data_IF_783420577017
#
_entry.id   IF_783420577017
#
_cell.length_a   1.000
_cell.length_b   1.000
_cell.length_c   1.000
_cell.angle_alpha   90.00
_cell.angle_beta   90.00
_cell.angle_gamma   90.00
#
_symmetry.space_group_name_H-M   'P 1'
#
loop_
_entity.id
_entity.type
_entity.pdbx_description
1 polymer ?
#
# COMPACT_ATOMS: atom_id res chain seq x y z
N UNK A 1 -63.64 -33.18 44.51
CA UNK A 1 -62.87 -32.32 45.10
C UNK A 1 -61.38 -33.08 44.66
N UNK A 2 -59.91 -32.30 44.62
CA UNK A 2 -59.95 -31.20 43.67
C UNK A 2 -59.02 -31.65 42.96
N UNK A 3 -58.61 -30.62 41.86
CA UNK A 3 -57.68 -30.56 40.55
C UNK A 3 -56.20 -30.10 41.15
N UNK A 4 -55.10 -30.25 40.38
CA UNK A 4 -54.23 -29.38 40.29
C UNK A 4 -52.60 -30.47 39.91
N UNK A 5 -52.76 -30.88 38.28
CA UNK A 5 -52.21 -29.69 37.50
C UNK A 5 -50.59 -29.15 37.39
N UNK A 6 -49.62 -30.01 36.77
CA UNK A 6 -49.00 -29.07 35.56
C UNK A 6 -47.68 -28.42 36.43
N UNK A 7 -46.79 -28.33 35.86
CA UNK A 7 -45.59 -28.70 34.82
C UNK A 7 -43.89 -29.70 35.41
N UNK A 8 -43.89 -30.58 34.82
CA UNK A 8 -42.52 -30.96 34.82
C UNK A 8 -41.58 -29.75 33.89
N UNK A 9 -40.94 -28.91 34.28
CA UNK A 9 -39.73 -28.16 33.71
C UNK A 9 -39.26 -28.53 32.91
N UNK A 10 -38.80 -29.47 31.69
CA UNK A 10 -38.31 -30.15 31.05
C UNK A 10 -37.46 -28.93 30.46
N UNK A 11 -36.12 -28.84 30.84
CA UNK A 11 -34.92 -28.57 30.48
C UNK A 11 -34.63 -28.72 28.94
N UNK A 12 -35.22 -28.02 27.90
CA UNK A 12 -34.84 -28.59 26.19
C UNK A 12 -33.47 -27.46 26.21
N UNK A 13 -32.50 -28.33 26.56
CA UNK A 13 -30.77 -27.60 25.76
C UNK A 13 -31.07 -27.30 24.44
N UNK A 14 -31.51 -26.33 24.14
CA UNK A 14 -31.54 -25.94 22.60
C UNK A 14 -29.51 -26.06 21.94
N UNK A 15 -29.00 -27.13 21.52
CA UNK A 15 -27.66 -27.40 21.05
C UNK A 15 -27.68 -26.20 19.92
N UNK A 16 -27.90 -24.82 19.95
CA UNK A 16 -27.64 -24.25 18.80
C UNK A 16 -26.34 -24.67 18.26
N UNK A 17 -26.38 -24.90 17.22
CA UNK A 17 -24.86 -25.25 16.65
C UNK A 17 -24.45 -24.03 16.02
N UNK A 18 -23.33 -23.76 17.01
CA UNK A 18 -22.17 -23.28 16.27
C UNK A 18 -21.91 -23.32 15.22
N UNK A 19 -22.01 -22.94 14.08
CA UNK A 19 -22.01 -22.51 12.72
C UNK A 19 -20.92 -21.42 12.74
N UNK A 20 -19.69 -22.41 13.07
CA UNK A 20 -18.24 -21.31 12.76
C UNK A 20 -17.83 -20.92 11.35
N UNK A 21 -18.64 -19.78 11.33
CA UNK A 21 -18.44 -18.97 10.49
C UNK A 21 -16.91 -18.89 9.83
N UNK A 22 -15.91 -19.80 9.24
CA UNK A 22 -14.67 -19.31 8.97
C UNK A 22 -14.43 -17.95 8.22
N UNK A 23 -14.15 -17.35 9.27
CA UNK A 23 -14.07 -15.85 8.22
C UNK A 23 -12.76 -16.37 7.07
N UNK A 24 -13.31 -16.24 6.17
CA UNK A 24 -12.38 -16.52 5.06
C UNK A 24 -12.00 -15.04 4.64
N UNK A 25 -10.28 -15.30 5.00
CA UNK A 25 -9.67 -14.39 5.20
C UNK A 25 -9.48 -14.38 3.34
N UNK A 26 -9.31 -12.59 3.35
CA UNK A 26 -9.23 -12.04 2.16
C UNK A 26 -8.01 -12.44 1.61
N UNK A 27 -7.89 -13.11 0.58
CA UNK A 27 -6.41 -13.34 -0.42
C UNK A 27 -5.97 -11.83 -0.10
N UNK A 28 -4.21 -12.66 0.51
CA UNK A 28 -3.33 -11.66 1.19
C UNK A 28 -2.43 -10.81 -1.02
N UNK A 29 -2.69 -9.70 -0.80
CA UNK A 29 -2.50 -9.14 -2.58
C UNK A 29 -0.89 -10.08 -2.65
N UNK A 30 -0.21 -10.57 -1.86
CA UNK A 30 1.14 -10.96 -2.37
C UNK A 30 0.21 -12.78 -3.23
N UNK A 31 0.20 -13.38 -2.35
CA UNK A 31 -0.87 -14.56 -3.13
C UNK A 31 -1.14 -14.03 -5.07
N UNK A 32 -2.13 -13.24 -4.47
CA UNK A 32 -2.62 -12.65 -5.90
C UNK A 32 -1.78 -12.51 -7.21
N UNK A 33 -0.42 -11.89 -6.72
CA UNK A 33 0.86 -11.32 -7.36
C UNK A 33 1.61 -12.63 -7.44
N UNK A 34 1.66 -13.81 -6.76
CA UNK A 34 2.24 -15.42 -7.25
C UNK A 34 1.34 -15.49 -7.89
N UNK A 35 0.22 -15.58 -8.03
CA UNK A 35 -0.86 -16.34 -8.68
C UNK A 35 -0.88 -15.70 -10.31
N UNK A 36 -1.18 -14.61 -10.26
CA UNK A 36 -1.52 -13.97 -11.82
C UNK A 36 -0.02 -13.74 -12.30
N UNK A 37 1.58 -13.83 -11.41
CA UNK A 37 2.71 -13.67 -11.84
C UNK A 37 3.26 -12.43 -12.60
N UNK A 38 2.57 -11.37 -12.07
CA UNK A 38 2.52 -9.95 -12.24
C UNK A 38 2.95 -9.38 -11.23
N UNK A 39 3.70 -7.79 -10.59
CA UNK A 39 3.91 -7.28 -9.96
C UNK A 39 3.55 -5.62 -10.62
N UNK A 40 2.53 -4.88 -10.08
CA UNK A 40 2.34 -3.91 -10.50
C UNK A 40 2.45 -3.06 -9.57
N UNK A 41 3.47 -1.76 -10.60
CA UNK A 41 4.05 -0.96 -9.29
C UNK A 41 3.35 0.66 -9.92
N UNK A 42 2.71 1.86 -9.31
CA UNK A 42 2.73 2.91 -9.49
C UNK A 42 3.80 3.60 -9.44
N UNK A 43 4.02 4.46 -10.58
CA UNK A 43 4.90 5.28 -10.41
C UNK A 43 4.61 6.75 -11.16
N UNK A 44 5.28 7.76 -10.93
CA UNK A 44 5.51 9.01 -11.62
C UNK A 44 5.83 9.18 -12.60
N UNK A 45 7.44 8.97 -12.72
CA UNK A 45 8.22 9.11 -13.64
C UNK A 45 8.70 10.69 -13.93
N UNK A 46 8.68 11.45 -13.18
CA UNK A 46 9.09 12.38 -12.95
C UNK A 46 10.00 13.07 -11.81
N UNK A 47 10.63 12.14 -11.05
CA UNK A 47 11.62 12.72 -10.26
C UNK A 47 12.81 12.50 -10.46
N UNK A 48 13.61 12.84 -10.88
CA UNK A 48 15.45 12.74 -11.12
C UNK A 48 15.68 12.76 -9.15
N UNK A 49 16.59 11.60 -9.15
CA UNK A 49 17.00 10.38 -9.36
C UNK A 49 16.40 8.99 -9.26
N UNK A 50 15.12 9.50 -8.69
CA UNK A 50 14.24 8.30 -8.00
C UNK A 50 13.40 7.57 -9.40
N UNK A 51 12.92 7.94 -9.86
CA UNK A 51 11.66 7.86 -10.92
C UNK A 51 11.65 8.91 -12.38
N UNK A 52 12.14 8.14 -13.38
CA UNK A 52 12.59 9.41 -14.72
C UNK A 52 11.40 8.56 -15.66
N UNK A 53 10.61 8.97 -16.44
CA UNK A 53 10.12 8.41 -17.67
C UNK A 53 10.63 8.61 -19.23
N UNK A 54 11.50 7.88 -19.93
CA UNK A 54 11.49 8.21 -21.13
C UNK A 54 10.75 8.58 -22.19
N UNK A 55 10.25 9.70 -22.42
CA UNK A 55 9.17 9.97 -23.50
C UNK A 55 9.22 9.46 -24.75
N UNK A 56 10.66 8.74 -25.58
CA UNK A 56 10.74 8.28 -26.48
C UNK A 56 10.26 6.42 -26.93
N UNK A 57 10.88 6.37 -25.56
CA UNK A 57 10.06 4.59 -25.14
C UNK A 57 9.29 4.35 -24.14
N UNK A 58 8.82 5.10 -23.70
CA UNK A 58 7.90 5.11 -22.39
C UNK A 58 8.11 4.06 -21.07
N UNK A 59 10.27 3.62 -21.40
CA UNK A 59 10.31 3.28 -20.12
C UNK A 59 10.60 3.79 -18.90
N UNK A 60 10.63 3.27 -17.49
CA UNK A 60 10.98 4.14 -16.69
C UNK A 60 12.28 3.65 -15.85
N UNK A 61 13.36 4.71 -15.66
CA UNK A 61 14.31 4.43 -15.16
C UNK A 61 14.48 5.28 -13.76
N UNK A 62 15.29 4.76 -12.63
CA UNK A 62 15.78 5.40 -11.35
C UNK A 62 15.66 3.99 -10.32
N UNK A 63 15.99 5.11 -8.85
CA UNK A 63 16.70 3.85 -7.90
C UNK A 63 15.28 3.41 -7.81
N UNK A 64 13.80 3.57 -7.68
CA UNK A 64 12.68 3.01 -7.15
C UNK A 64 12.44 1.95 -8.22
N UNK A 65 12.96 2.37 -9.25
CA UNK A 65 12.63 1.13 -10.49
C UNK A 65 13.52 0.51 -10.56
N UNK A 66 14.67 0.70 -9.81
CA UNK A 66 15.93 -0.64 -9.74
C UNK A 66 15.66 -1.54 -8.48
N UNK A 67 14.84 -1.25 -7.86
CA UNK A 67 14.53 -1.53 -6.33
C UNK A 67 13.30 -2.19 -6.94
N UNK A 68 12.05 -1.95 -7.32
CA UNK A 68 10.61 -2.57 -7.62
C UNK A 68 10.97 -3.49 -8.66
N UNK A 69 12.32 -3.49 -9.57
CA UNK A 69 12.26 -4.68 -10.50
C UNK A 69 13.19 -5.92 -9.70
N UNK A 70 13.62 -5.41 -9.28
CA UNK A 70 14.31 -6.65 -8.13
C UNK A 70 13.43 -7.13 -7.21
N UNK A 71 12.84 -6.47 -6.38
CA UNK A 71 11.65 -7.32 -5.71
C UNK A 71 10.41 -8.11 -6.73
N UNK A 72 10.27 -8.07 -8.15
CA UNK A 72 10.18 -8.42 -8.65
C UNK A 72 10.70 -10.05 -9.00
N UNK A 73 12.05 -9.20 -9.79
CA UNK A 73 12.93 -11.01 -9.86
C UNK A 73 12.69 -11.93 -8.66
N UNK A 74 12.98 -11.32 -7.55
CA UNK A 74 12.89 -12.07 -6.06
C UNK A 74 12.00 -13.03 -5.86
N UNK A 75 10.89 -12.21 -6.20
CA UNK A 75 9.48 -13.13 -6.50
C UNK A 75 8.98 -13.78 -7.71
N UNK A 76 10.15 -13.81 -8.54
CA UNK A 76 10.13 -14.40 -10.06
C UNK A 76 8.69 -14.54 -10.48
N UNK A 77 8.19 -12.94 -10.59
CA UNK A 77 7.28 -12.66 -11.57
C UNK A 77 7.74 -11.01 -12.04
N UNK A 78 7.12 -10.82 -13.47
CA UNK A 78 6.66 -9.87 -14.10
C UNK A 78 6.44 -8.53 -13.17
N UNK A 79 7.04 -7.56 -13.57
CA UNK A 79 6.89 -6.02 -13.62
C UNK A 79 6.18 -5.24 -14.46
N UNK A 80 5.11 -4.69 -14.28
CA UNK A 80 4.11 -3.58 -14.43
C UNK A 80 4.23 -2.26 -14.13
N UNK A 81 4.36 -0.98 -14.78
CA UNK A 81 4.63 0.01 -14.50
C UNK A 81 3.37 1.14 -14.40
N UNK A 82 3.06 1.29 -13.68
CA UNK A 82 1.29 1.61 -13.75
C UNK A 82 1.65 3.24 -13.77
N UNK A 83 1.34 4.45 -14.74
CA UNK A 83 1.82 5.60 -14.60
C UNK A 83 0.91 6.58 -13.31
N UNK A 84 1.24 7.44 -12.83
CA UNK A 84 0.33 7.56 -11.67
C UNK A 84 0.98 9.39 -11.22
N UNK A 85 0.26 9.73 -10.74
CA UNK A 85 1.24 11.31 -10.09
C UNK A 85 1.31 11.24 -8.93
N UNK A 86 1.55 12.59 -8.20
CA UNK A 86 1.39 13.28 -6.84
C UNK A 86 0.58 13.31 -6.17
N UNK A 87 -0.61 13.25 -6.37
CA UNK A 87 -1.96 13.29 -5.57
C UNK A 87 -2.42 12.32 -5.88
N UNK A 88 -2.55 11.32 -6.93
CA UNK A 88 -2.98 9.76 -6.72
C UNK A 88 -2.43 9.04 -6.40
N UNK A 89 -0.94 8.97 -6.25
CA UNK A 89 0.19 8.05 -5.57
C UNK A 89 -0.73 6.87 -4.79
N UNK A 90 -1.03 7.32 -3.71
CA UNK A 90 -1.47 6.45 -2.06
C UNK A 90 -3.17 6.08 -2.87
N UNK A 91 -3.83 6.65 -3.26
CA UNK A 91 -5.01 6.50 -3.89
C UNK A 91 -5.26 5.65 -4.77
N UNK A 92 -4.54 5.19 -5.74
CA UNK A 92 -4.38 4.54 -6.75
C UNK A 92 -3.92 2.78 -6.34
N UNK A 93 -2.70 2.99 -4.94
CA UNK A 93 -2.80 1.48 -4.23
C UNK A 93 -4.37 1.36 -3.81
N UNK A 94 -4.83 1.93 -2.64
CA UNK A 94 -5.96 1.58 -2.10
C UNK A 94 -7.39 1.46 -3.17
N UNK A 95 -7.35 1.43 -4.47
CA UNK A 95 -8.72 0.74 -5.41
C UNK A 95 -7.62 0.06 -6.31
N UNK A 96 -6.72 -0.69 -5.43
CA UNK A 96 -6.27 -1.40 -6.78
C UNK A 96 -5.81 -1.46 -7.94
N UNK A 97 -5.28 -0.02 -8.49
CA UNK A 97 -4.66 -0.06 -9.72
C UNK A 97 -3.13 -0.52 -10.09
N UNK A 98 -2.60 -0.63 -8.64
CA UNK A 98 -1.59 -1.40 -8.59
C UNK A 98 -1.24 -1.34 -7.20
N UNK A 99 -0.18 -2.62 -6.97
CA UNK A 99 -0.20 -3.21 -5.89
C UNK A 99 0.80 -2.59 -4.53
N UNK A 100 1.77 -1.60 -5.37
CA UNK A 100 2.72 -0.58 -4.56
C UNK A 100 3.01 0.12 -5.63
N UNK A 101 3.70 1.47 -4.62
CA UNK A 101 4.23 2.71 -5.14
C UNK A 101 6.01 3.03 -4.62
N UNK A 102 6.21 3.27 -5.35
CA UNK A 102 7.60 4.27 -4.71
C UNK A 102 7.38 5.53 -4.40
N UNK A 103 8.57 6.00 -3.62
CA UNK A 103 8.71 7.64 -3.64
C UNK A 103 7.60 8.03 -2.52
N UNK A 104 6.95 7.28 -1.85
CA UNK A 104 5.69 8.13 -1.44
C UNK A 104 6.50 8.62 0.34
N UNK A 105 6.69 9.84 0.46
CA UNK A 105 6.96 10.28 2.08
C UNK A 105 6.00 9.43 3.26
N UNK A 106 6.65 9.61 4.15
CA UNK A 106 5.53 8.91 5.25
C UNK A 106 4.73 9.56 5.19
N UNK A 107 3.20 9.77 5.75
CA UNK A 107 2.75 10.42 6.09
C UNK A 107 1.58 9.78 7.04
N UNK A 108 1.10 10.68 8.81
CA UNK A 108 0.15 9.84 9.06
C UNK A 108 -1.14 9.55 8.32
N UNK A 109 -1.90 10.54 7.22
CA UNK A 109 -2.92 10.51 6.85
C UNK A 109 -2.81 9.26 5.86
N UNK A 110 -1.41 9.27 5.42
CA UNK A 110 -1.84 8.37 4.08
C UNK A 110 -1.43 7.05 4.90
N UNK A 111 -0.59 6.79 5.90
CA UNK A 111 -0.47 5.25 6.99
C UNK A 111 -1.91 5.20 7.30
N UNK A 112 -3.52 5.51 7.16
CA UNK A 112 -4.19 5.47 8.08
C UNK A 112 -4.62 4.46 7.14
N UNK A 113 -4.64 4.32 5.60
CA UNK A 113 -5.50 3.40 4.22
C UNK A 113 -4.27 2.82 3.73
N UNK A 114 -3.13 2.85 4.12
CA UNK A 114 -2.13 2.29 3.20
C UNK A 114 -1.20 2.09 4.19
N UNK A 115 0.17 0.32 3.66
CA UNK A 115 0.81 -0.09 4.66
C UNK A 115 1.73 0.90 3.83
N UNK A 116 2.78 0.89 4.57
CA UNK A 116 4.82 1.61 4.35
C UNK A 116 5.41 0.78 4.78
N UNK A 117 6.39 0.31 3.46
CA UNK A 117 7.72 -0.29 3.76
C UNK A 117 8.45 0.41 5.22
N UNK A 118 9.37 -0.63 5.56
CA UNK A 118 10.52 -0.02 5.98
C UNK A 118 11.08 0.86 5.22
N UNK A 119 11.29 2.55 5.33
CA UNK A 119 11.99 3.15 4.90
C UNK A 119 13.41 3.07 3.99
N UNK A 120 13.68 3.65 3.29
CA UNK A 120 15.14 2.84 2.32
C UNK A 120 15.63 3.91 2.11
N UNK A 121 15.00 5.57 1.90
CA UNK A 121 15.94 6.57 2.27
C UNK A 121 15.40 7.59 2.86
N UNK A 122 16.00 8.70 3.07
CA UNK A 122 15.59 10.14 3.65
C UNK A 122 16.24 10.98 2.94
N UNK A 123 14.86 11.80 2.72
CA UNK A 123 14.97 13.30 1.68
C UNK A 123 14.56 14.23 2.83
N UNK A 124 15.96 15.37 2.94
CA UNK A 124 15.78 16.17 3.45
C UNK A 124 15.14 17.57 2.82
N UNK A 125 14.23 18.65 3.12
CA UNK A 125 13.70 19.58 2.51
C UNK A 125 14.50 21.00 2.98
N UNK A 126 15.44 21.36 2.11
CA UNK A 126 15.91 22.25 1.83
C UNK A 126 15.73 23.55 1.11
N UNK A 127 15.49 25.04 1.97
CA UNK A 127 15.68 26.32 0.95
C UNK A 127 16.49 26.47 0.10
N UNK A 128 16.22 26.51 -1.43
CA UNK A 128 16.46 27.27 -2.64
C UNK A 128 16.93 28.37 -2.42
N UNK A 129 17.97 29.27 -2.17
CA UNK A 129 18.05 30.73 -2.08
C UNK A 129 18.94 31.12 -2.94
N UNK A 130 18.96 32.33 -3.51
CA UNK A 130 19.71 33.08 -4.52
C UNK A 130 20.81 33.44 -3.99
N UNK A 131 22.27 33.04 -4.61
CA UNK A 131 23.92 33.05 -3.52
C UNK A 131 23.71 34.20 -2.94
N UNK A 132 23.56 35.60 -3.90
CA UNK A 132 23.60 36.71 -2.82
C UNK A 132 22.66 37.42 -1.50
N UNK A 133 21.87 36.18 -1.07
CA UNK A 133 21.03 36.46 -0.04
C UNK A 133 21.44 35.26 0.61
N UNK A 134 22.46 34.76 0.97
CA UNK A 134 23.01 33.55 1.60
C UNK A 134 23.25 33.66 2.66
N UNK A 135 23.63 35.02 3.25
CA UNK A 135 23.82 35.51 4.71
C UNK A 135 22.71 36.62 5.56
N UNK A 136 20.90 35.92 4.54
CA UNK A 136 19.96 36.82 4.77
C UNK A 136 19.18 35.48 5.51
N UNK A 137 19.32 34.49 5.13
CA UNK A 137 18.42 32.69 5.63
C UNK A 137 19.24 32.00 5.97
N UNK A 138 19.70 32.05 7.31
CA UNK A 138 21.26 31.40 7.95
C UNK A 138 20.37 30.09 9.08
N UNK A 139 18.88 30.30 9.00
CA UNK A 139 18.08 29.33 9.35
C UNK A 139 16.69 29.22 9.48
N UNK A 140 16.13 28.19 9.81
CA UNK A 140 14.50 28.30 9.54
C UNK A 140 13.54 29.36 10.24
N UNK A 141 14.28 29.71 11.16
CA UNK A 141 13.62 30.68 11.72
C UNK A 141 13.86 32.45 11.00
#
# INVERSE_FOLDING_TARGET
MQFKKLIARGIFVFAAPLLATSAQAADSVLHTILKEGVLKVGTTGDWNPMTMRDAATNKYTGFDIDVSTKLAEDLGVEIEYVPTDWKTLVAGVTADKYHMTGSASVNPKRAKVAGYSISYVEVGQLPMIHKKNADRFKSWD
#
